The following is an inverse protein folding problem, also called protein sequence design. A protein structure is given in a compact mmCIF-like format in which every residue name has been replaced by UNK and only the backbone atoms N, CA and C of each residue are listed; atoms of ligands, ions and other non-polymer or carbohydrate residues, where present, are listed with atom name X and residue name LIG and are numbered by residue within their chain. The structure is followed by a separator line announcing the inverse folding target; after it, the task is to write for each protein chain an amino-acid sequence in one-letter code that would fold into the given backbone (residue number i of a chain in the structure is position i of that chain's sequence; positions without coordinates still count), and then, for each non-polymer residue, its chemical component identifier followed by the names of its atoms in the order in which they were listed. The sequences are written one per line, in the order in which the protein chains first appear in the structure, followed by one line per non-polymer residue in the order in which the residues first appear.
data_IF_103579702934
#
_entry.id   IF_103579702934
#
_cell.length_a   1.000
_cell.length_b   1.000
_cell.length_c   1.000
_cell.angle_alpha   90.00
_cell.angle_beta   90.00
_cell.angle_gamma   90.00
#
_symmetry.space_group_name_H-M   'P 1'
#
loop_
_entity.id
_entity.type
_entity.pdbx_description
1 polymer ?
#
# COMPACT_ATOMS: atom_id res chain seq x y z
N UNK A 1 -10.17 -19.65 -10.78
CA UNK A 1 -8.94 -19.02 -11.04
C UNK A 1 -9.27 -17.90 -9.60
N UNK A 2 -9.08 -17.58 -8.81
CA UNK A 2 -9.47 -16.94 -7.58
C UNK A 2 -8.42 -16.08 -7.42
N UNK A 3 -8.26 -14.87 -8.11
CA UNK A 3 -7.38 -14.19 -7.91
C UNK A 3 -7.49 -13.46 -6.38
N UNK A 4 -7.25 -13.88 -5.27
CA UNK A 4 -7.09 -13.15 -4.02
C UNK A 4 -7.58 -11.78 -3.64
N UNK A 5 -9.43 -12.28 -3.35
CA UNK A 5 -10.15 -12.22 -2.10
C UNK A 5 -8.94 -11.79 -0.90
N UNK A 6 -8.16 -10.93 -0.92
CA UNK A 6 -7.37 -10.66 0.36
C UNK A 6 -8.69 -9.67 0.82
N UNK A 7 -9.10 -10.27 2.18
CA UNK A 7 -9.86 -9.71 2.85
C UNK A 7 -9.38 -9.01 4.38
N UNK A 8 -9.05 -7.64 3.27
CA UNK A 8 -9.05 -6.37 3.86
C UNK A 8 -9.55 -6.03 4.85
N UNK A 9 -11.19 -6.82 5.20
CA UNK A 9 -11.68 -6.10 6.31
C UNK A 9 -11.84 -6.72 7.45
N UNK A 10 -10.89 -7.60 7.81
CA UNK A 10 -10.71 -8.05 9.07
C UNK A 10 -9.95 -7.83 9.95
N UNK A 11 -10.53 -6.17 10.49
CA UNK A 11 -10.19 -5.58 11.79
C UNK A 11 -10.05 -6.27 13.18
N UNK A 12 -8.78 -6.76 13.05
CA UNK A 12 -8.44 -7.57 14.80
C UNK A 12 -8.65 -6.19 16.03
N UNK A 13 -8.51 -5.34 15.99
CA UNK A 13 -8.62 -4.25 16.78
C UNK A 13 -10.30 -4.51 17.90
N UNK A 14 -9.96 -4.01 18.80
CA UNK A 14 -10.67 -4.44 19.81
C UNK A 14 -11.57 -2.94 19.75
N UNK A 15 -13.16 -3.44 19.80
CA UNK A 15 -13.91 -2.22 19.72
C UNK A 15 -13.69 -1.06 20.58
N UNK A 16 -13.38 -1.41 21.83
CA UNK A 16 -13.79 -0.74 23.07
C UNK A 16 -12.05 0.36 22.94
N UNK A 17 -10.94 -0.55 22.02
CA UNK A 17 -9.82 0.77 21.87
C UNK A 17 -9.91 1.58 20.68
N UNK A 18 -10.34 0.71 19.68
CA UNK A 18 -11.25 1.90 18.36
C UNK A 18 -11.85 3.16 19.01
N UNK A 19 -12.77 2.81 19.73
CA UNK A 19 -13.84 3.96 20.68
C UNK A 19 -12.97 4.82 21.52
N UNK A 20 -12.42 4.84 22.20
CA UNK A 20 -11.14 5.46 23.33
C UNK A 20 -9.76 5.66 22.65
N UNK A 21 -9.39 5.12 21.26
CA UNK A 21 -8.27 5.99 20.92
C UNK A 21 -8.32 7.60 20.85
N UNK A 22 -7.18 8.01 20.99
CA UNK A 22 -7.27 9.50 21.11
C UNK A 22 -6.96 9.70 19.28
N UNK A 23 -7.42 10.99 19.08
CA UNK A 23 -7.46 11.40 17.62
C UNK A 23 -5.59 11.55 17.26
N UNK A 24 -5.35 11.33 16.25
CA UNK A 24 -3.80 11.11 15.78
C UNK A 24 -3.34 12.12 15.62
N UNK A 25 -2.29 12.49 15.73
CA UNK A 25 -1.34 14.17 15.83
C UNK A 25 -1.34 14.38 14.48
N UNK A 26 -0.56 15.56 13.72
CA UNK A 26 -0.37 15.62 12.71
C UNK A 26 1.14 14.73 12.24
N UNK A 27 1.99 14.57 13.16
CA UNK A 27 3.10 14.26 12.46
C UNK A 27 2.84 12.82 12.44
N UNK A 28 2.06 12.34 13.39
CA UNK A 28 1.65 10.47 13.11
C UNK A 28 1.41 10.19 11.82
N UNK A 29 0.27 11.20 11.47
CA UNK A 29 -0.80 11.24 9.96
C UNK A 29 0.53 11.50 9.08
N UNK A 30 1.48 11.99 9.10
CA UNK A 30 2.33 12.27 7.92
C UNK A 30 3.46 11.24 7.48
N UNK A 31 3.89 10.65 8.94
CA UNK A 31 4.48 9.39 9.07
C UNK A 31 4.01 8.52 8.12
N UNK A 32 2.48 8.33 8.48
CA UNK A 32 1.65 6.92 7.77
C UNK A 32 1.88 7.61 6.30
N UNK A 33 1.42 8.80 5.47
CA UNK A 33 1.92 9.19 4.47
C UNK A 33 3.00 9.27 4.11
N UNK A 34 4.21 9.35 4.31
CA UNK A 34 5.23 9.37 4.01
C UNK A 34 5.35 7.87 3.31
N UNK A 35 5.00 7.01 4.47
CA UNK A 35 5.54 5.34 4.55
C UNK A 35 4.31 4.76 3.10
N UNK A 36 3.25 5.24 3.23
CA UNK A 36 2.35 4.63 1.83
C UNK A 36 3.14 5.62 0.73
N UNK A 37 3.50 6.49 0.37
CA UNK A 37 3.80 6.91 -0.31
C UNK A 37 5.40 6.27 -1.10
N UNK A 38 5.90 5.82 -0.11
CA UNK A 38 7.03 4.77 -0.08
C UNK A 38 6.83 3.88 -1.16
N UNK A 39 5.75 3.25 -0.46
CA UNK A 39 5.15 1.49 -1.11
C UNK A 39 4.77 2.31 -2.05
N UNK A 40 3.70 3.15 -3.06
CA UNK A 40 3.46 3.51 -3.35
C UNK A 40 4.41 3.65 -4.95
N UNK A 41 5.41 3.92 -4.41
CA UNK A 41 6.45 4.51 -5.45
C UNK A 41 7.21 3.11 -5.80
N UNK A 42 7.60 2.33 -5.20
CA UNK A 42 8.00 1.22 -5.19
C UNK A 42 7.52 -0.05 -6.10
N UNK A 43 5.83 0.37 -5.89
CA UNK A 43 5.53 -0.84 -7.02
C UNK A 43 5.58 -0.10 -8.06
N UNK A 44 5.24 1.33 -8.38
CA UNK A 44 5.24 1.83 -9.49
C UNK A 44 6.92 1.83 -10.45
N UNK A 45 7.98 1.75 -9.41
CA UNK A 45 8.97 1.64 -9.96
C UNK A 45 9.61 -0.17 -10.56
N UNK A 46 8.55 -1.28 -9.83
CA UNK A 46 8.63 -2.21 -10.08
C UNK A 46 7.99 -2.76 -11.31
N UNK A 47 6.69 -1.70 -11.86
CA UNK A 47 6.30 -1.67 -12.91
C UNK A 47 6.82 -1.39 -14.33
N UNK A 48 7.64 -0.25 -14.02
CA UNK A 48 8.27 0.21 -15.34
C UNK A 48 9.29 -0.01 -15.44
N UNK A 49 9.85 -1.00 -14.46
CA UNK A 49 11.07 -1.93 -14.84
C UNK A 49 10.46 -3.80 -15.64
N UNK A 50 8.92 -3.77 -15.11
CA UNK A 50 8.73 -5.03 -16.25
C UNK A 50 8.35 -4.17 -17.34
N UNK A 51 7.21 -2.93 -17.39
CA UNK A 51 7.44 -2.34 -18.68
C UNK A 51 8.85 -1.99 -19.76
N UNK A 52 9.63 -1.87 -18.73
CA UNK A 52 10.64 -1.40 -19.75
C UNK A 52 11.32 -2.68 -20.71
N UNK A 53 11.49 -3.61 -19.77
CA UNK A 53 11.64 -4.97 -19.98
C UNK A 53 11.13 -5.74 -21.45
N UNK A 54 9.69 -5.44 -21.32
CA UNK A 54 8.84 -6.10 -22.18
C UNK A 54 8.59 -5.46 -23.50
N UNK A 55 9.21 -3.64 -23.12
CA UNK A 55 9.43 -2.96 -24.62
C UNK A 55 10.70 -3.23 -25.76
N UNK A 56 11.75 -3.85 -24.57
CA UNK A 56 12.88 -4.45 -25.03
C UNK A 56 13.18 -5.83 -25.83
N UNK A 57 12.21 -6.54 -25.23
CA UNK A 57 11.53 -7.63 -26.01
C UNK A 57 11.04 -7.66 -27.35
N UNK A 58 9.80 -6.77 -27.41
CA UNK A 58 9.17 -6.17 -28.57
C UNK A 58 9.63 -5.56 -29.79
N UNK A 59 10.71 -5.06 -29.47
CA UNK A 59 11.74 -3.98 -30.52
C UNK A 59 12.85 -5.18 -31.51
N UNK A 60 12.67 -6.14 -30.96
CA UNK A 60 13.79 -6.75 -31.36
C UNK A 60 12.84 -8.08 -32.75
#
# INVERSE_FOLDING_TARGET
MDRFSRNNYSNTANLKELMTAPPMTAEQHAAINRKRNELRRKVEELRELRNKDTDLLHSV
#
